data_IF_479963057061
#
_entry.id   IF_479963057061
#
_cell.length_a   1.000
_cell.length_b   1.000
_cell.length_c   1.000
_cell.angle_alpha   90.00
_cell.angle_beta   90.00
_cell.angle_gamma   90.00
#
_symmetry.space_group_name_H-M   'P 1'
#
loop_
_entity.id
_entity.type
_entity.pdbx_description
1 polymer ?
#
# COMPACT_ATOMS: atom_id res chain seq x y z
N UNK A 1 12.55 55.99 -72.16
CA UNK A 1 13.73 55.37 -71.11
C UNK A 1 13.25 54.89 -70.37
N UNK A 2 14.27 53.44 -70.24
CA UNK A 2 13.72 52.34 -69.11
C UNK A 2 13.76 52.79 -67.57
N UNK A 3 13.04 51.86 -66.87
CA UNK A 3 13.63 51.29 -65.50
C UNK A 3 12.53 50.17 -64.49
N UNK A 4 13.22 49.50 -64.59
CA UNK A 4 12.28 47.99 -64.31
C UNK A 4 12.07 48.12 -62.71
N UNK A 5 11.07 47.46 -61.98
CA UNK A 5 11.47 47.00 -60.41
C UNK A 5 10.77 45.59 -60.45
N UNK A 6 10.97 44.77 -59.48
CA UNK A 6 10.77 43.56 -59.91
C UNK A 6 9.87 43.05 -58.12
N UNK A 7 8.63 42.18 -58.54
CA UNK A 7 8.29 41.33 -57.71
C UNK A 7 9.02 40.42 -57.00
N UNK A 8 9.09 40.31 -55.73
CA UNK A 8 9.95 39.52 -54.94
C UNK A 8 8.67 38.67 -53.99
N UNK A 9 8.91 37.12 -54.64
CA UNK A 9 8.35 35.65 -54.26
C UNK A 9 8.31 35.77 -52.66
N UNK A 10 7.52 35.65 -51.70
CA UNK A 10 7.17 35.15 -51.03
C UNK A 10 6.72 33.66 -50.91
N UNK A 11 7.70 32.94 -49.94
CA UNK A 11 7.50 31.41 -49.63
C UNK A 11 6.66 31.27 -48.50
N UNK A 12 5.41 30.24 -48.49
CA UNK A 12 4.32 29.95 -47.63
C UNK A 12 5.74 28.83 -47.24
N UNK A 13 5.50 28.75 -45.55
CA UNK A 13 6.24 27.61 -44.88
C UNK A 13 4.67 26.34 -44.12
N UNK A 14 4.77 25.51 -44.33
CA UNK A 14 3.75 24.80 -44.12
C UNK A 14 4.52 23.84 -42.86
N UNK A 15 4.47 23.85 -41.46
CA UNK A 15 4.76 23.44 -40.38
C UNK A 15 3.70 22.18 -39.91
N UNK A 16 4.17 21.72 -39.74
CA UNK A 16 3.95 19.99 -39.38
C UNK A 16 4.11 20.13 -37.35
N UNK A 17 3.02 19.17 -37.22
CA UNK A 17 2.36 19.54 -35.82
C UNK A 17 3.09 17.90 -35.48
N UNK A 18 3.92 18.04 -34.35
CA UNK A 18 4.30 17.08 -33.58
C UNK A 18 3.48 16.72 -32.21
N UNK A 19 2.95 15.19 -32.85
CA UNK A 19 2.09 15.06 -32.14
C UNK A 19 3.22 14.24 -30.87
N UNK A 20 3.38 14.81 -29.44
CA UNK A 20 4.29 14.67 -28.47
C UNK A 20 3.22 13.19 -28.02
N UNK A 21 3.46 11.87 -28.13
CA UNK A 21 2.59 11.19 -27.55
C UNK A 21 3.60 11.18 -26.10
N UNK A 22 2.77 11.44 -24.75
CA UNK A 22 3.40 11.61 -23.31
C UNK A 22 3.59 10.11 -23.29
N UNK A 23 4.48 10.05 -22.67
CA UNK A 23 4.82 8.47 -21.88
C UNK A 23 4.04 8.05 -20.61
N UNK A 24 3.01 7.12 -20.86
CA UNK A 24 1.89 6.19 -19.85
C UNK A 24 3.02 6.47 -18.62
N UNK A 25 2.31 7.20 -17.38
CA UNK A 25 2.83 7.08 -15.73
C UNK A 25 2.98 5.41 -15.47
N UNK A 26 4.69 5.12 -15.46
CA UNK A 26 4.77 3.93 -14.73
C UNK A 26 4.58 4.47 -13.17
N UNK A 27 3.12 3.79 -12.79
CA UNK A 27 2.76 3.80 -11.75
C UNK A 27 3.56 2.48 -10.75
N UNK A 28 4.14 1.99 -11.39
CA UNK A 28 4.75 0.25 -10.48
C UNK A 28 6.45 0.34 -10.39
N UNK A 29 7.18 1.38 -9.54
CA UNK A 29 7.99 0.91 -9.19
C UNK A 29 8.59 0.65 -7.78
N UNK A 30 7.87 0.76 -6.69
CA UNK A 30 8.09 0.43 -5.29
C UNK A 30 7.70 -0.60 -4.41
N UNK A 31 7.30 -1.26 -5.03
CA UNK A 31 6.17 -3.41 -4.66
C UNK A 31 7.14 -4.21 -4.75
N UNK A 32 8.42 -3.65 -5.29
CA UNK A 32 9.28 -4.92 -4.87
C UNK A 32 9.61 -5.75 -3.95
N UNK A 33 9.58 -6.88 -3.51
CA UNK A 33 10.15 -7.37 -2.45
C UNK A 33 11.42 -7.32 -1.73
N UNK A 34 11.07 -6.62 -0.26
CA UNK A 34 12.40 -6.32 0.34
C UNK A 34 13.29 -7.00 1.77
N UNK A 35 14.27 -6.76 1.62
CA UNK A 35 15.11 -7.47 2.61
C UNK A 35 15.47 -6.80 4.09
N UNK A 36 15.24 -5.46 3.65
CA UNK A 36 15.80 -4.80 5.06
C UNK A 36 14.41 -4.67 5.49
N UNK A 37 14.25 -4.27 7.00
CA UNK A 37 13.39 -3.49 7.73
C UNK A 37 13.73 -1.82 7.97
N UNK A 38 11.88 -1.50 6.76
CA UNK A 38 12.08 -0.25 6.78
C UNK A 38 11.99 0.40 8.07
N UNK A 39 12.44 1.45 8.64
CA UNK A 39 11.85 2.32 9.50
C UNK A 39 10.68 3.16 9.30
N UNK A 40 10.04 3.61 7.76
CA UNK A 40 9.07 4.64 7.91
C UNK A 40 8.72 4.01 6.20
N UNK A 41 7.37 4.19 5.94
CA UNK A 41 6.35 3.97 4.58
C UNK A 41 5.60 4.61 4.42
N UNK A 42 5.44 5.39 3.52
CA UNK A 42 4.83 6.24 2.83
C UNK A 42 3.59 5.13 2.18
N UNK A 43 2.63 4.91 3.01
CA UNK A 43 1.66 4.37 2.13
C UNK A 43 0.64 5.44 0.95
N UNK A 44 -0.45 4.64 0.64
CA UNK A 44 -1.60 5.19 -0.45
C UNK A 44 -0.82 6.47 -1.02
N UNK A 45 0.01 6.57 -1.55
CA UNK A 45 0.47 7.52 -2.62
C UNK A 45 0.02 7.84 -3.56
N UNK A 46 -1.02 6.86 -3.78
CA UNK A 46 -2.47 6.83 -5.10
C UNK A 46 -3.64 6.34 -4.77
N UNK A 47 -3.54 7.06 -3.27
CA UNK A 47 -5.33 7.02 -2.64
C UNK A 47 -6.51 7.82 -3.97
N UNK A 48 -7.41 6.84 -4.28
CA UNK A 48 -8.31 7.21 -5.28
C UNK A 48 -9.65 8.06 -4.08
N UNK A 49 -9.52 8.24 -2.82
CA UNK A 49 -9.93 9.35 -2.34
C UNK A 49 -9.80 10.87 -2.39
N UNK A 50 -11.16 11.71 -2.85
CA UNK A 50 -11.27 13.05 -2.40
C UNK A 50 -10.98 13.98 -1.75
N UNK A 51 -10.83 13.54 -0.30
CA UNK A 51 -10.36 13.75 0.74
C UNK A 51 -9.75 13.12 1.44
N UNK A 52 -8.73 12.31 1.28
CA UNK A 52 -7.19 11.83 2.11
C UNK A 52 -6.61 11.76 1.25
N UNK A 53 -5.26 11.76 1.33
CA UNK A 53 -4.00 11.42 0.45
C UNK A 53 -3.16 10.26 1.29
N UNK A 54 -1.65 10.46 1.82
CA UNK A 54 -1.10 9.28 2.01
C UNK A 54 -1.18 9.55 3.63
N UNK A 55 -0.38 8.09 3.86
CA UNK A 55 -0.42 7.94 5.15
C UNK A 55 0.99 7.76 5.65
N UNK A 56 2.04 8.37 6.58
CA UNK A 56 3.15 8.37 7.01
C UNK A 56 2.87 7.16 7.93
N UNK A 57 3.12 6.24 7.75
CA UNK A 57 3.39 4.63 8.52
C UNK A 57 4.85 4.57 9.41
N UNK A 58 4.92 4.01 10.43
CA UNK A 58 6.32 3.67 10.92
C UNK A 58 6.16 2.39 11.53
N UNK A 59 7.05 2.13 10.11
CA UNK A 59 7.12 0.17 10.82
C UNK A 59 7.82 0.23 11.98
N UNK A 60 9.21 0.87 11.83
CA UNK A 60 10.46 0.47 13.15
C UNK A 60 9.58 0.88 14.32
N UNK A 61 8.60 1.51 14.82
CA UNK A 61 7.93 1.45 15.84
C UNK A 61 6.80 0.18 15.85
N UNK A 62 6.11 -0.14 15.12
CA UNK A 62 5.31 -0.82 15.31
C UNK A 62 5.69 -2.12 15.35
N UNK A 63 7.33 -2.42 15.05
CA UNK A 63 7.88 -4.22 14.99
C UNK A 63 8.93 -3.68 15.84
N UNK A 64 9.20 -2.79 16.64
CA UNK A 64 10.02 -2.98 17.82
C UNK A 64 9.92 -2.36 19.00
N UNK A 65 8.56 -1.34 18.85
CA UNK A 65 8.33 -0.86 20.84
C UNK A 65 7.09 -1.97 21.25
N UNK A 66 6.92 -2.51 21.97
CA UNK A 66 5.94 -2.94 22.62
C UNK A 66 4.00 -2.41 21.91
N UNK A 67 4.41 -2.55 21.26
CA UNK A 67 2.68 -1.80 20.42
C UNK A 67 2.08 -3.09 20.50
N UNK A 68 1.89 -4.78 20.23
CA UNK A 68 0.59 -5.47 20.56
C UNK A 68 -0.19 -4.87 21.66
N UNK A 69 -1.62 -5.81 21.19
CA UNK A 69 -2.64 -5.42 21.82
C UNK A 69 -2.68 -4.99 23.32
N UNK A 70 -2.21 -5.86 24.06
CA UNK A 70 -1.77 -5.23 25.18
C UNK A 70 -0.79 -4.64 26.12
N UNK A 71 0.51 -4.31 25.07
CA UNK A 71 1.37 -3.19 25.00
C UNK A 71 2.63 -4.25 25.88
N UNK A 72 2.71 -5.74 25.80
CA UNK A 72 3.84 -6.29 26.69
C UNK A 72 4.61 -6.47 25.57
N UNK A 73 4.47 -6.57 24.36
CA UNK A 73 5.72 -7.08 23.35
C UNK A 73 5.87 -6.58 22.15
N UNK A 74 6.39 -6.35 21.10
CA UNK A 74 6.48 -6.39 19.93
C UNK A 74 5.24 -6.94 19.32
N UNK A 75 4.97 -6.05 18.10
CA UNK A 75 4.02 -6.99 17.07
C UNK A 75 5.14 -7.99 16.34
N UNK A 76 4.38 -9.21 16.29
CA UNK A 76 4.94 -10.27 15.26
C UNK A 76 4.74 -9.66 14.17
N UNK A 77 5.90 -9.77 13.28
CA UNK A 77 5.92 -9.57 11.79
C UNK A 77 4.62 -10.08 11.14
N UNK A 78 4.47 -11.60 11.29
CA UNK A 78 3.40 -12.04 10.45
C UNK A 78 1.90 -11.55 11.15
N UNK A 79 1.74 -10.95 11.95
CA UNK A 79 0.56 -9.93 12.39
C UNK A 79 0.25 -8.83 11.12
N UNK A 80 0.89 -8.53 10.60
CA UNK A 80 0.77 -7.79 9.25
C UNK A 80 1.42 -8.25 8.23
N UNK A 81 2.52 -8.98 7.78
CA UNK A 81 2.92 -10.32 6.95
C UNK A 81 2.39 -11.32 7.14
N UNK A 82 1.10 -11.65 7.12
CA UNK A 82 0.32 -12.66 7.20
C UNK A 82 0.35 -13.82 6.71
N UNK A 83 0.72 -13.79 5.21
CA UNK A 83 1.18 -14.94 4.36
C UNK A 83 2.98 -15.46 4.66
N UNK A 84 3.65 -14.42 4.75
CA UNK A 84 4.89 -15.09 5.32
C UNK A 84 4.98 -15.56 6.26
N UNK A 85 4.34 -16.42 6.78
CA UNK A 85 4.32 -17.69 7.38
C UNK A 85 4.37 -19.35 7.32
N UNK A 86 4.35 -20.33 7.54
CA UNK A 86 3.99 -21.76 7.49
C UNK A 86 2.49 -22.05 7.31
N UNK A 87 2.36 -22.70 6.40
CA UNK A 87 0.88 -23.21 5.90
C UNK A 87 0.21 -23.76 7.39
N UNK A 88 1.15 -24.63 8.14
CA UNK A 88 0.60 -25.27 9.64
C UNK A 88 0.24 -24.47 10.53
N UNK A 89 0.82 -23.02 10.07
CA UNK A 89 0.58 -21.83 11.16
C UNK A 89 -0.74 -20.59 10.94
N UNK A 90 -1.21 -20.92 9.93
CA UNK A 90 -2.44 -20.22 8.73
C UNK A 90 -3.62 -20.92 9.82
N UNK A 91 -4.17 -19.27 10.12
CA UNK A 91 -5.25 -19.71 11.08
C UNK A 91 -6.23 -19.15 9.50
N UNK A 92 -7.77 -19.91 9.92
CA UNK A 92 -9.04 -18.95 9.03
C UNK A 92 -9.14 -17.56 9.34
N UNK A 93 -9.09 -16.78 8.11
CA UNK A 93 -9.74 -17.21 6.79
C UNK A 93 -8.40 -17.37 5.54
N UNK A 94 -7.15 -17.47 6.30
CA UNK A 94 -6.00 -17.03 5.78
C UNK A 94 -5.49 -18.99 5.29
N UNK A 95 -5.50 -18.16 3.73
CA UNK A 95 -5.07 -19.70 3.32
C UNK A 95 -3.66 -19.80 2.07
N UNK A 96 -3.02 -18.85 2.33
CA UNK A 96 -1.86 -18.32 1.08
C UNK A 96 -0.58 -18.57 2.43
N UNK A 97 0.04 -19.15 2.10
CA UNK A 97 1.70 -19.35 2.66
C UNK A 97 3.25 -18.83 1.72
N UNK A 98 3.75 -18.36 2.26
CA UNK A 98 4.86 -17.69 1.39
C UNK A 98 6.32 -18.21 1.50
N UNK A 99 6.25 -18.60 3.09
CA UNK A 99 7.28 -19.01 4.03
C UNK A 99 7.11 -21.06 4.42
N UNK A 100 8.35 -21.37 4.55
CA UNK A 100 8.88 -22.69 5.70
C UNK A 100 8.47 -22.08 6.77
N UNK A 101 9.13 -21.05 7.85
CA UNK A 101 9.10 -20.58 8.42
C UNK A 101 8.39 -19.13 8.91
N UNK A 102 8.05 -18.90 10.46
CA UNK A 102 8.13 -17.67 10.28
C UNK A 102 8.94 -16.30 10.13
N UNK A 103 7.54 -15.60 9.60
CA UNK A 103 8.73 -14.48 9.35
C UNK A 103 9.11 -13.32 10.53
N UNK A 104 10.56 -13.18 10.62
CA UNK A 104 11.61 -12.57 11.71
C UNK A 104 12.32 -11.51 11.47
N UNK A 105 12.42 -10.49 12.14
CA UNK A 105 13.65 -9.95 11.67
C UNK A 105 15.08 -10.77 11.90
N UNK A 106 15.53 -11.15 12.44
CA UNK A 106 16.23 -12.34 12.49
C UNK A 106 16.29 -13.05 11.09
N UNK A 107 15.20 -14.01 10.75
CA UNK A 107 14.98 -14.52 9.61
C UNK A 107 15.33 -13.78 8.37
N UNK A 108 15.38 -12.41 8.08
CA UNK A 108 15.07 -11.63 7.09
C UNK A 108 16.87 -11.29 6.68
N UNK A 109 17.84 -11.61 7.89
CA UNK A 109 19.10 -11.27 8.19
C UNK A 109 20.26 -12.76 7.07
N UNK A 110 19.01 -13.68 7.04
CA UNK A 110 19.38 -15.06 5.77
C UNK A 110 20.21 -14.67 5.03
N UNK A 111 21.27 -15.15 4.21
CA UNK A 111 21.38 -14.67 2.83
C UNK A 111 20.63 -14.73 1.69
N UNK A 112 20.35 -15.75 2.14
CA UNK A 112 19.19 -16.62 0.64
C UNK A 112 17.69 -15.99 1.57
N UNK A 113 17.23 -15.16 2.68
CA UNK A 113 16.27 -15.11 3.29
C UNK A 113 15.58 -14.48 1.59
N UNK A 114 13.76 -14.60 1.53
CA UNK A 114 13.15 -13.82 0.38
C UNK A 114 12.87 -12.60 0.95
N UNK A 115 12.68 -11.44 0.42
CA UNK A 115 12.70 -10.29 0.72
C UNK A 115 10.82 -10.30 0.70
N UNK A 116 10.49 -9.91 2.06
CA UNK A 116 9.11 -9.15 2.36
C UNK A 116 8.21 -8.51 1.47
N UNK A 117 6.80 -8.91 0.79
CA UNK A 117 6.27 -8.35 0.21
C UNK A 117 5.29 -7.39 0.27
N UNK A 118 4.79 -6.09 -0.32
CA UNK A 118 4.12 -5.06 0.58
C UNK A 118 2.50 -5.90 0.25
N UNK A 119 1.34 -5.29 1.16
CA UNK A 119 0.07 -5.53 0.73
C UNK A 119 -0.40 -5.51 -0.55
N UNK A 120 -0.04 -4.56 -1.53
CA UNK A 120 -0.11 -4.29 -2.91
C UNK A 120 0.29 -5.23 -3.65
N UNK A 121 0.80 -6.39 -3.08
CA UNK A 121 1.62 -7.48 -4.36
C UNK A 121 0.46 -8.87 -4.64
N UNK A 122 -1.05 -8.57 -3.35
CA UNK A 122 -2.09 -9.60 -3.63
C UNK A 122 -2.88 -8.55 -3.44
N UNK A 123 -3.09 -7.47 -2.29
CA UNK A 123 -4.52 -6.59 -2.64
C UNK A 123 -4.13 -5.35 -3.51
N UNK A 124 -4.63 -5.70 -4.97
CA UNK A 124 -4.75 -4.44 -5.62
C UNK A 124 -5.23 -3.79 -5.49
N UNK A 125 -5.19 -2.47 -6.10
CA UNK A 125 -6.12 -1.10 -6.22
C UNK A 125 -7.69 -1.68 -6.73
N UNK A 126 -8.76 -1.01 -6.47
CA UNK A 126 -9.84 -0.77 -6.96
C UNK A 126 -9.71 -0.58 -8.66
N UNK A 127 -10.24 -1.23 -9.36
CA UNK A 127 -10.20 -1.40 -11.06
C UNK A 127 -8.75 -2.02 -11.19
N UNK A 128 -7.97 -2.64 -10.54
CA UNK A 128 -6.83 -2.75 -11.19
C UNK A 128 -7.07 -4.43 -11.07
N UNK A 129 -7.80 -5.32 -12.19
CA UNK A 129 -7.93 -6.89 -12.37
C UNK A 129 -6.44 -7.64 -13.26
N UNK A 130 -5.55 -7.05 -12.69
CA UNK A 130 -4.50 -7.95 -13.07
C UNK A 130 -4.15 -9.02 -12.90
N UNK A 131 -4.74 -8.76 -11.61
CA UNK A 131 -4.65 -10.89 -10.55
C UNK A 131 -5.77 -10.50 -9.94
N UNK A 132 -6.32 -11.90 -9.51
CA UNK A 132 -7.06 -12.34 -8.53
C UNK A 132 -7.28 -11.70 -7.48
N UNK A 133 -8.01 -10.98 -6.83
CA UNK A 133 -8.18 -10.33 -5.13
C UNK A 133 -8.51 -11.67 -4.28
N UNK A 134 -7.86 -11.75 -3.18
CA UNK A 134 -8.19 -12.16 -1.72
C UNK A 134 -9.60 -12.07 -1.63
N UNK A 135 -10.65 -13.38 -1.13
CA UNK A 135 -12.08 -12.73 -0.72
C UNK A 135 -12.12 -14.19 0.55
N UNK A 136 -13.21 -13.05 1.74
CA UNK A 136 -13.45 -13.76 2.64
C UNK A 136 -15.20 -13.37 2.63
N UNK A 137 -15.78 -15.14 3.18
CA UNK A 137 -17.11 -14.78 3.61
C UNK A 137 -16.85 -14.51 4.75
N UNK A 138 -17.39 -14.08 5.20
CA UNK A 138 -17.68 -13.37 6.93
C UNK A 138 -19.10 -14.30 7.25
N UNK A 139 -19.42 -14.97 8.55
CA UNK A 139 -20.34 -15.01 9.02
C UNK A 139 -21.98 -14.48 8.88
N UNK A 140 -22.79 -15.08 8.13
CA UNK A 140 -24.17 -14.46 8.04
C UNK A 140 -24.04 -13.60 6.78
N UNK A 141 -22.75 -13.64 6.07
CA UNK A 141 -22.95 -12.87 4.84
C UNK A 141 -22.88 -14.08 3.69
N UNK A 142 -23.56 -14.72 2.55
CA UNK A 142 -23.32 -14.88 1.52
C UNK A 142 -22.69 -14.89 0.13
N UNK A 143 -22.22 -13.67 -0.30
CA UNK A 143 -21.31 -12.99 -0.83
C UNK A 143 -19.71 -12.98 -0.47
N UNK A 144 -18.65 -12.97 -0.90
CA UNK A 144 -17.72 -13.18 -0.60
C UNK A 144 -17.39 -11.94 -0.63
N UNK A 145 -16.63 -11.35 0.56
CA UNK A 145 -16.03 -9.99 0.29
C UNK A 145 -14.96 -9.85 -0.45
N UNK A 146 -14.54 -8.92 -1.78
CA UNK A 146 -13.13 -9.47 -1.86
C UNK A 146 -12.16 -8.08 -1.11
N UNK A 147 -11.05 -8.30 -0.94
CA UNK A 147 -10.06 -7.47 -0.24
C UNK A 147 -9.35 -6.89 -1.14
N UNK A 148 -9.59 -5.79 -1.63
CA UNK A 148 -8.53 -4.56 -2.74
C UNK A 148 -7.68 -4.02 -1.46
N UNK A 149 -6.73 -3.34 -1.63
CA UNK A 149 -5.97 -2.22 -1.14
C UNK A 149 -6.59 -1.80 0.22
N UNK A 150 -7.56 -0.37 -0.30
CA UNK A 150 -8.08 -0.15 0.92
C UNK A 150 -8.84 -0.74 2.21
N UNK A 151 -9.75 -1.79 2.05
CA UNK A 151 -10.03 -2.41 2.39
C UNK A 151 -9.35 -3.66 3.68
N UNK A 152 -8.07 -3.88 2.97
CA UNK A 152 -6.87 -4.82 3.58
C UNK A 152 -5.94 -3.83 4.78
N UNK A 153 -5.80 -2.52 4.21
CA UNK A 153 -5.17 -1.49 5.29
C UNK A 153 -6.12 -1.17 6.35
N UNK A 154 -7.23 -0.85 5.94
CA UNK A 154 -8.30 -0.30 6.78
C UNK A 154 -8.47 -1.76 7.70
N UNK A 155 -8.69 -2.77 7.54
CA UNK A 155 -9.42 -3.98 8.31
C UNK A 155 -7.91 -4.11 9.12
N UNK A 156 -7.07 -4.47 8.60
CA UNK A 156 -5.62 -4.63 9.60
C UNK A 156 -4.88 -3.61 10.52
N UNK A 157 -5.45 -2.58 10.14
CA UNK A 157 -4.50 -1.03 10.69
C UNK A 157 -5.63 -1.04 11.72
N UNK A 158 -7.04 -0.95 11.81
CA UNK A 158 -7.93 -0.54 12.46
C UNK A 158 -8.76 -1.63 13.53
N UNK A 159 -8.39 -3.26 13.00
CA UNK A 159 -8.67 -4.10 14.20
C UNK A 159 -7.60 -3.87 15.26
N UNK A 160 -6.30 -3.67 14.88
CA UNK A 160 -5.54 -3.98 15.68
C UNK A 160 -5.41 -2.64 16.50
N UNK A 161 -6.03 -1.61 16.22
CA UNK A 161 -6.06 -0.45 17.14
C UNK A 161 -7.25 -0.25 17.88
N UNK A 162 -8.21 -0.78 17.18
CA UNK A 162 -9.36 -0.75 17.74
C UNK A 162 -9.25 -1.89 19.25
N UNK A 163 -9.02 -2.89 18.64
CA UNK A 163 -8.38 -3.94 20.26
C UNK A 163 -7.20 -3.57 20.96
N UNK A 164 -6.54 -2.72 21.07
CA UNK A 164 -5.63 -1.98 21.57
C UNK A 164 -6.08 -0.94 22.65
N UNK A 165 -7.02 -0.20 21.94
CA UNK A 165 -7.79 0.70 22.56
C UNK A 165 -8.91 -0.03 23.50
N UNK A 166 -9.24 -0.60 22.92
CA UNK A 166 -10.31 -2.04 24.07
C UNK A 166 -9.83 -2.63 25.37
N UNK A 167 -8.59 -3.02 25.22
CA UNK A 167 -7.41 -3.70 26.39
C UNK A 167 -7.04 -2.34 27.11
N UNK A 168 -6.93 -1.26 26.70
CA UNK A 168 -5.99 -0.18 27.32
C UNK A 168 -6.86 1.13 26.56
N UNK A 169 -8.02 1.13 27.60
CA UNK A 169 -8.83 2.47 27.51
C UNK A 169 -8.10 3.93 27.39
N UNK A 170 -6.87 3.98 28.13
CA UNK A 170 -5.99 5.43 28.07
C UNK A 170 -5.49 5.34 27.11
N UNK A 171 -5.50 4.79 25.93
CA UNK A 171 -4.74 4.78 24.39
C UNK A 171 -6.21 5.62 23.85
N UNK A 172 -7.23 5.69 24.08
CA UNK A 172 -8.07 6.50 23.42
C UNK A 172 -8.28 7.88 23.29
N UNK A 173 -8.05 8.17 22.01
CA UNK A 173 -7.86 9.78 21.52
C UNK A 173 -6.27 10.05 21.30
N UNK A 174 -5.95 9.02 21.81
CA UNK A 174 -3.89 9.25 21.69
C UNK A 174 -3.48 8.21 20.51
N UNK A 175 -4.07 7.68 20.00
CA UNK A 175 -4.19 6.44 18.70
C UNK A 175 -5.31 6.60 18.06
N UNK A 176 -5.37 6.42 17.04
CA UNK A 176 -6.59 6.70 15.65
C UNK A 176 -7.15 5.24 15.73
N UNK A 177 -8.40 5.11 15.96
CA UNK A 177 -9.65 4.14 16.59
C UNK A 177 -9.86 4.27 15.10
N UNK A 178 -11.03 3.45 14.31
CA UNK A 178 -11.53 3.21 12.97
C UNK A 178 -11.97 4.45 12.67
N UNK A 179 -12.56 5.49 13.22
CA UNK A 179 -13.36 6.58 12.95
C UNK A 179 -12.40 7.67 13.08
N UNK A 180 -11.31 7.98 13.40
CA UNK A 180 -10.14 9.11 13.28
C UNK A 180 -9.14 9.01 12.10
N UNK A 181 -9.65 8.83 11.26
CA UNK A 181 -9.45 9.08 9.65
C UNK A 181 -7.82 10.14 9.30
N UNK A 182 -8.32 11.24 10.04
CA UNK A 182 -7.27 12.19 9.58
C UNK A 182 -6.16 11.99 10.73
N UNK A 183 -6.46 11.24 11.65
CA UNK A 183 -4.87 10.54 12.47
C UNK A 183 -3.50 9.61 11.60
N UNK A 184 -4.43 8.76 10.88
CA UNK A 184 -4.06 8.11 9.76
C UNK A 184 -3.30 8.85 8.76
N UNK A 185 -4.58 9.21 7.83
CA UNK A 185 -4.29 9.99 6.38
C UNK A 185 -4.14 11.59 6.61
N UNK A 186 -3.46 12.12 5.77
CA UNK A 186 -3.24 13.66 5.61
C UNK A 186 -4.32 14.04 4.73
N UNK A 187 -4.92 15.02 5.49
CA UNK A 187 -5.73 16.04 4.49
C UNK A 187 -5.80 15.83 2.63
N UNK A 188 -6.29 16.17 1.90
CA UNK A 188 -6.35 16.77 0.67
C UNK A 188 -6.58 18.27 1.18
N UNK A 189 -5.55 18.95 0.75
CA UNK A 189 -5.75 20.58 0.79
C UNK A 189 -6.40 20.99 -0.45
#
# INVERSE_FOLDING_TARGET
MKKIIPYSITFIFLAAACFVIAPAFSRALDDAPKKELPKQVTLAKDSQSDKYGEVAFNHETHSMKNYSVDGKAPIACVECHHTDQPAAALKPPLKTSERKVALTADALKAPDAVGVKSCRACHLQTGDDSKDLPSVTYEGKSTPTKLNNENAYHLNCNTCHDAAIKARPDLKGKIPGTNDCAKCHKPLE
#
